data_IF_568855522806
#
_entry.id   IF_568855522806
#
_cell.length_a   1.000
_cell.length_b   1.000
_cell.length_c   1.000
_cell.angle_alpha   90.00
_cell.angle_beta   90.00
_cell.angle_gamma   90.00
#
_symmetry.space_group_name_H-M   'P 1'
#
loop_
_entity.id
_entity.type
_entity.pdbx_description
1 polymer ?
#
# COMPACT_ATOMS: atom_id res chain seq x y z
N UNK A 1 8.22 -16.62 23.82
CA UNK A 1 7.33 -16.55 22.30
C UNK A 1 8.14 -15.78 21.29
N UNK A 2 8.30 -17.01 20.01
CA UNK A 2 8.78 -16.37 18.81
C UNK A 2 7.74 -15.07 18.26
N UNK A 3 7.93 -14.42 18.10
CA UNK A 3 6.73 -13.16 17.62
C UNK A 3 6.91 -12.39 16.10
N UNK A 4 6.28 -12.33 15.02
CA UNK A 4 6.23 -11.46 14.05
C UNK A 4 5.66 -10.19 13.56
N UNK A 5 6.16 -9.01 13.96
CA UNK A 5 5.47 -7.96 13.79
C UNK A 5 5.52 -7.45 12.65
N UNK A 6 4.23 -7.89 11.57
CA UNK A 6 3.91 -7.45 10.28
C UNK A 6 3.63 -5.86 10.10
N UNK A 7 4.53 -5.28 10.07
CA UNK A 7 3.80 -3.56 9.52
C UNK A 7 4.71 -2.97 11.20
N UNK A 8 5.82 -2.85 10.81
CA UNK A 8 6.87 -2.29 12.46
C UNK A 8 7.06 -0.49 11.69
N UNK A 9 6.13 -0.09 12.02
CA UNK A 9 5.82 1.08 12.07
C UNK A 9 5.41 1.63 12.97
N UNK A 10 5.37 2.67 13.57
CA UNK A 10 5.56 3.58 14.65
C UNK A 10 4.75 2.92 16.21
N UNK A 11 3.39 2.06 16.23
CA UNK A 11 2.61 1.74 16.84
C UNK A 11 3.69 -0.28 16.89
N UNK A 12 4.00 -0.65 15.58
CA UNK A 12 4.66 -1.96 15.35
C UNK A 12 5.26 -2.28 16.33
N UNK A 13 6.34 -1.06 16.00
CA UNK A 13 7.88 -1.10 16.88
C UNK A 13 7.20 -0.30 18.62
N UNK A 14 6.28 0.26 18.98
CA UNK A 14 6.25 -0.02 20.34
C UNK A 14 6.04 -0.79 20.76
N UNK A 15 5.04 -1.87 20.36
CA UNK A 15 4.73 -3.50 20.92
C UNK A 15 5.96 -3.89 20.42
N UNK A 16 6.34 -4.00 19.68
CA UNK A 16 7.52 -4.80 19.44
C UNK A 16 8.86 -4.53 20.37
N UNK A 17 8.70 -3.54 20.86
CA UNK A 17 10.06 -2.97 21.62
C UNK A 17 9.62 -3.81 23.09
N UNK A 18 8.13 -3.49 23.17
CA UNK A 18 7.63 -4.05 24.72
C UNK A 18 8.08 -5.31 24.93
N UNK A 19 7.55 -6.10 23.56
CA UNK A 19 7.51 -7.69 23.47
C UNK A 19 9.43 -8.35 23.80
N UNK A 20 9.82 -7.64 23.45
CA UNK A 20 11.72 -7.72 22.91
C UNK A 20 12.24 -7.97 24.66
N UNK A 21 11.96 -6.60 24.85
CA UNK A 21 12.35 -6.55 26.55
C UNK A 21 11.52 -7.03 27.52
N UNK A 22 10.19 -7.44 27.59
CA UNK A 22 9.88 -8.87 28.11
C UNK A 22 10.08 -10.04 27.67
N UNK A 23 11.43 -10.31 27.29
CA UNK A 23 12.65 -11.73 26.66
C UNK A 23 11.75 -12.30 25.62
N UNK A 24 11.28 -12.10 24.74
CA UNK A 24 10.21 -13.15 23.31
C UNK A 24 11.14 -12.82 22.28
N UNK A 25 11.51 -13.56 21.53
CA UNK A 25 12.25 -13.50 20.11
C UNK A 25 11.18 -12.70 19.25
N UNK A 26 11.36 -11.49 19.08
CA UNK A 26 10.56 -10.37 18.47
C UNK A 26 11.26 -10.18 16.99
N UNK A 27 10.75 -9.77 16.18
CA UNK A 27 10.69 -9.89 14.73
C UNK A 27 10.00 -8.51 14.49
N UNK A 28 10.81 -7.20 13.98
CA UNK A 28 10.29 -6.19 13.53
C UNK A 28 10.13 -6.53 11.82
N UNK A 29 9.13 -5.93 11.02
CA UNK A 29 8.90 -6.52 9.50
C UNK A 29 8.53 -5.17 8.97
N UNK A 30 9.15 -4.78 8.30
CA UNK A 30 8.77 -3.04 7.43
C UNK A 30 9.64 -3.37 6.41
N UNK A 31 8.88 -2.72 5.07
CA UNK A 31 9.41 -2.98 3.64
C UNK A 31 10.00 -1.65 3.44
N UNK A 32 10.34 -0.98 4.59
CA UNK A 32 11.36 0.17 4.23
C UNK A 32 12.63 -0.21 4.69
N UNK A 33 13.18 -0.44 3.99
CA UNK A 33 14.94 -0.42 4.01
C UNK A 33 15.93 0.09 4.87
N UNK A 34 15.72 1.12 4.69
CA UNK A 34 16.19 2.55 5.45
C UNK A 34 15.96 2.01 7.50
N UNK A 35 14.86 2.23 7.65
CA UNK A 35 14.45 2.24 8.79
C UNK A 35 14.62 0.38 9.29
N UNK A 36 14.26 -0.38 8.79
CA UNK A 36 15.22 -1.94 9.08
C UNK A 36 16.48 -1.63 9.42
N UNK A 37 17.62 -1.25 8.37
CA UNK A 37 19.05 -1.08 8.71
C UNK A 37 19.68 0.26 9.97
N UNK A 38 18.51 1.15 10.07
CA UNK A 38 18.53 2.19 11.21
C UNK A 38 18.34 0.46 12.68
N UNK A 39 17.20 -0.21 12.42
CA UNK A 39 17.54 -0.90 13.61
C UNK A 39 18.15 -1.93 13.44
N UNK A 40 18.62 -2.72 12.98
CA UNK A 40 19.68 -3.66 12.85
C UNK A 40 21.00 -2.75 13.00
N UNK A 41 21.39 -1.65 12.73
CA UNK A 41 22.95 -1.30 13.34
C UNK A 41 22.95 -0.32 14.46
N UNK A 42 21.69 0.32 14.65
CA UNK A 42 21.59 1.19 15.77
C UNK A 42 20.89 0.74 17.13
N UNK A 43 20.32 -0.65 17.21
CA UNK A 43 18.64 -0.56 17.88
C UNK A 43 17.66 0.22 17.38
N UNK A 44 16.44 -0.26 17.68
CA UNK A 44 15.30 0.98 17.77
C UNK A 44 15.56 1.40 19.44
N UNK A 45 15.51 3.07 18.85
CA UNK A 45 15.01 4.22 19.82
C UNK A 45 14.11 4.33 20.09
N UNK A 46 13.72 4.34 21.34
CA UNK A 46 12.43 4.35 22.14
C UNK A 46 12.37 5.30 22.79
N UNK A 47 11.44 6.59 22.77
CA UNK A 47 11.30 8.01 23.61
C UNK A 47 9.80 7.16 24.11
N UNK A 48 10.16 7.71 25.76
CA UNK A 48 8.54 7.90 26.15
C UNK A 48 8.56 8.43 27.33
N UNK A 49 7.53 8.42 28.20
CA UNK A 49 7.20 9.07 29.83
C UNK A 49 8.87 9.12 30.72
N UNK A 50 9.37 7.55 30.31
CA UNK A 50 10.38 7.38 31.31
C UNK A 50 12.05 7.92 30.52
N UNK A 51 11.74 8.60 29.83
CA UNK A 51 13.41 8.93 28.95
C UNK A 51 13.07 8.18 27.54
N UNK A 52 14.38 8.03 27.08
CA UNK A 52 15.03 7.58 25.69
C UNK A 52 15.89 6.44 26.58
N UNK A 53 15.73 5.11 25.41
CA UNK A 53 16.65 3.89 25.27
C UNK A 53 16.17 3.00 23.90
N UNK A 54 17.52 2.58 24.07
CA UNK A 54 17.97 1.50 23.05
C UNK A 54 17.19 0.44 22.93
N UNK A 55 16.50 -0.40 21.96
CA UNK A 55 16.26 -1.81 22.10
C UNK A 55 16.88 -2.69 21.05
N UNK A 56 17.44 -4.14 21.14
CA UNK A 56 18.76 -4.90 20.39
C UNK A 56 17.32 -5.38 19.81
N UNK A 57 16.15 -5.10 19.05
CA UNK A 57 15.55 -5.89 17.77
C UNK A 57 15.87 -6.56 16.90
N UNK A 58 15.38 -7.09 16.42
CA UNK A 58 15.68 -8.27 15.05
C UNK A 58 14.63 -7.45 13.75
N UNK A 59 14.85 -6.91 13.23
CA UNK A 59 14.42 -6.60 12.16
C UNK A 59 14.63 -6.49 10.10
N UNK A 60 14.04 -6.94 9.37
CA UNK A 60 13.97 -7.46 8.11
C UNK A 60 13.02 -6.75 7.44
N UNK A 61 13.45 -6.92 6.14
CA UNK A 61 12.60 -7.02 5.08
C UNK A 61 11.77 -8.07 4.25
N UNK A 62 12.37 -9.23 4.99
CA UNK A 62 11.94 -10.50 3.81
C UNK A 62 11.34 -11.51 5.57
N UNK A 63 10.18 -11.88 5.18
CA UNK A 63 9.24 -13.08 6.11
C UNK A 63 10.43 -14.43 5.86
N UNK A 64 10.90 -14.87 5.03
CA UNK A 64 11.42 -16.00 4.58
C UNK A 64 13.30 -15.93 5.59
N UNK A 65 13.53 -14.83 6.19
CA UNK A 65 14.58 -14.77 7.29
C UNK A 65 14.10 -14.58 8.55
N UNK A 66 12.86 -14.79 8.79
CA UNK A 66 12.41 -15.23 9.97
C UNK A 66 11.46 -16.75 10.41
N UNK A 67 11.61 -17.21 9.34
CA UNK A 67 10.80 -18.48 9.06
C UNK A 67 9.88 -18.24 9.66
N UNK A 68 8.98 -19.91 10.64
CA UNK A 68 7.75 -19.74 10.51
C UNK A 68 7.96 -19.49 12.58
N UNK A 69 7.20 -18.66 13.11
CA UNK A 69 6.31 -18.10 14.36
C UNK A 69 5.60 -18.56 15.04
N UNK A 70 5.71 -18.43 16.53
CA UNK A 70 4.26 -18.68 17.25
C UNK A 70 2.98 -17.89 16.58
N UNK A 71 3.46 -16.45 16.86
CA UNK A 71 2.36 -15.45 16.48
C UNK A 71 2.79 -14.62 15.50
N UNK A 72 2.10 -14.24 14.63
CA UNK A 72 2.18 -13.05 13.24
C UNK A 72 1.47 -12.02 14.27
N UNK A 73 1.79 -10.55 14.30
CA UNK A 73 0.83 -9.10 14.59
C UNK A 73 0.87 -8.37 13.40
N UNK A 74 -0.15 -8.32 13.52
CA UNK A 74 -0.16 -7.39 11.89
C UNK A 74 -1.19 -5.88 12.35
N UNK A 75 -0.25 -5.15 12.23
CA UNK A 75 -0.30 -4.03 12.14
C UNK A 75 0.31 -2.81 10.88
N UNK A 76 0.12 -3.68 9.66
CA UNK A 76 0.04 -2.74 8.60
C UNK A 76 -0.93 -1.49 8.18
N UNK A 77 -1.48 -0.60 7.76
CA UNK A 77 -2.25 0.02 7.13
C UNK A 77 -3.44 -0.99 6.46
N UNK A 78 -4.94 -1.19 6.47
CA UNK A 78 -5.47 -2.08 6.26
C UNK A 78 -5.96 -2.33 4.50
N UNK A 79 -5.45 -1.25 3.85
CA UNK A 79 -5.43 -1.92 2.50
C UNK A 79 -4.24 -2.19 1.99
N UNK A 80 -3.61 -2.52 2.41
CA UNK A 80 -2.34 -3.96 2.32
C UNK A 80 -2.23 -4.68 3.37
N UNK A 81 -3.31 -5.01 3.96
CA UNK A 81 -3.27 -6.20 4.55
C UNK A 81 -3.44 -8.01 3.65
N UNK A 82 -3.76 -7.90 2.10
CA UNK A 82 -3.72 -9.30 2.12
C UNK A 82 -2.35 -8.84 1.30
N UNK A 83 -1.66 -8.09 0.71
CA UNK A 83 -0.08 -7.71 -0.14
C UNK A 83 1.19 -8.17 0.82
N UNK A 84 0.73 -7.69 2.20
CA UNK A 84 1.27 -8.21 3.30
C UNK A 84 1.55 -9.58 3.77
N UNK A 85 0.51 -9.68 3.93
CA UNK A 85 -0.23 -11.43 4.44
C UNK A 85 0.35 -12.50 3.60
N UNK A 86 0.17 -12.13 2.12
CA UNK A 86 0.81 -12.66 1.33
C UNK A 86 2.04 -13.05 1.21
N UNK A 87 2.89 -12.11 0.87
CA UNK A 87 4.44 -11.98 0.85
C UNK A 87 4.97 -12.25 2.51
N UNK A 88 4.42 -12.69 3.42
CA UNK A 88 4.51 -12.87 4.65
C UNK A 88 4.60 -14.58 5.04
N UNK A 89 3.95 -15.10 3.97
CA UNK A 89 3.67 -17.15 4.50
C UNK A 89 4.25 -17.37 4.93
N UNK A 90 6.23 -17.53 4.34
CA UNK A 90 7.06 -17.83 5.01
C UNK A 90 6.64 -17.68 6.76
N UNK A 91 6.01 -16.92 7.42
CA UNK A 91 5.72 -16.86 8.85
C UNK A 91 4.85 -18.02 9.53
N UNK A 92 4.29 -18.51 8.75
CA UNK A 92 3.50 -19.06 9.16
C UNK A 92 3.27 -20.57 9.02
N UNK A 93 3.51 -21.35 10.63
CA UNK A 93 3.75 -22.47 10.73
C UNK A 93 2.41 -23.46 11.39
N UNK A 94 2.34 -24.61 11.32
CA UNK A 94 1.48 -25.53 11.93
C UNK A 94 0.78 -24.89 13.02
N UNK A 95 1.22 -23.97 13.74
CA UNK A 95 0.42 -23.88 15.25
C UNK A 95 0.24 -22.51 15.21
N UNK A 96 1.13 -21.21 14.18
CA UNK A 96 0.90 -20.32 13.59
C UNK A 96 -0.29 -19.78 14.13
N UNK A 97 -0.68 -18.65 14.92
CA UNK A 97 -1.51 -17.78 14.90
C UNK A 97 -1.14 -16.31 14.35
N UNK A 98 -2.45 -15.66 13.75
CA UNK A 98 -2.08 -14.46 13.32
C UNK A 98 -3.26 -13.19 14.13
N UNK A 99 -2.67 -12.73 14.63
CA UNK A 99 -3.82 -11.49 15.80
C UNK A 99 -3.30 -10.03 14.89
N UNK A 100 -4.87 -9.75 14.51
CA UNK A 100 -4.60 -8.11 14.12
C UNK A 100 -5.26 -7.13 14.92
N UNK A 101 -4.36 -6.16 14.84
CA UNK A 101 -4.26 -4.76 15.85
C UNK A 101 -4.96 -4.11 15.20
N UNK A 102 -5.06 -3.73 13.72
CA UNK A 102 -5.40 -2.76 12.62
C UNK A 102 -6.80 -2.47 13.14
N UNK A 103 -6.94 -0.60 12.84
CA UNK A 103 -7.99 0.07 13.14
C UNK A 103 -9.01 -0.38 11.77
N UNK A 104 -10.64 -0.57 12.01
CA UNK A 104 -11.45 -0.70 10.80
C UNK A 104 -12.20 -1.78 11.11
N UNK A 105 -12.83 -2.16 10.10
CA UNK A 105 -13.18 -3.68 10.10
C UNK A 105 -12.95 -4.34 8.90
N UNK A 106 -12.65 -5.84 8.56
CA UNK A 106 -12.91 -6.38 7.70
C UNK A 106 -11.39 -6.93 7.01
N UNK A 107 -10.08 -6.81 7.69
CA UNK A 107 -8.96 -7.01 7.35
C UNK A 107 -8.51 -8.96 8.55
N UNK A 108 -9.99 -8.64 9.42
CA UNK A 108 -9.41 -10.21 9.95
C UNK A 108 -10.25 -11.12 8.82
N UNK A 109 -11.27 -11.37 7.96
CA UNK A 109 -11.93 -11.82 6.62
C UNK A 109 -10.49 -12.15 6.01
N UNK A 110 -9.82 -11.33 5.54
CA UNK A 110 -8.77 -11.07 4.39
C UNK A 110 -7.74 -12.11 4.96
N UNK A 111 -7.16 -11.52 6.22
CA UNK A 111 -6.42 -12.80 6.84
C UNK A 111 -6.97 -13.68 7.08
N UNK A 112 -8.54 -14.73 7.53
CA UNK A 112 -9.01 -15.49 7.47
C UNK A 112 -9.21 -16.44 5.99
N UNK A 113 -8.94 -15.91 4.87
CA UNK A 113 -9.30 -16.24 3.68
C UNK A 113 -7.36 -16.66 2.89
N UNK A 114 -6.92 -16.09 3.94
CA UNK A 114 -5.02 -16.42 3.68
C UNK A 114 -4.78 -17.38 4.40
N UNK A 115 -4.65 -17.64 5.57
CA UNK A 115 -4.54 -18.35 6.98
C UNK A 115 -5.34 -19.56 7.10
N UNK A 116 -6.57 -19.28 7.02
CA UNK A 116 -7.51 -20.00 7.47
C UNK A 116 -7.95 -19.33 8.88
N UNK A 117 -9.74 -19.34 8.51
CA UNK A 117 -10.70 -18.71 9.94
C UNK A 117 -10.02 -19.12 11.25
N UNK A 118 -9.43 -20.20 11.36
CA UNK A 118 -9.08 -20.86 12.71
C UNK A 118 -8.08 -20.62 13.53
N UNK A 119 -6.90 -19.95 12.73
CA UNK A 119 -5.57 -19.10 12.99
C UNK A 119 -6.37 -17.68 13.45
N UNK A 120 -7.01 -16.82 13.31
CA UNK A 120 -7.19 -15.52 13.06
C UNK A 120 -7.54 -15.34 14.10
N UNK A 121 -7.45 -14.41 15.44
CA UNK A 121 -7.58 -13.56 16.68
C UNK A 121 -7.95 -12.09 16.19
N UNK A 122 -8.55 -11.16 16.74
CA UNK A 122 -8.67 -10.15 16.54
C UNK A 122 -8.23 -9.26 17.50
N UNK A 123 -8.18 -8.25 17.78
CA UNK A 123 -7.21 -7.21 18.52
C UNK A 123 -8.23 -5.74 18.24
N UNK A 124 -7.77 -5.18 19.57
CA UNK A 124 -8.05 -3.22 19.34
C UNK A 124 -7.46 -3.02 20.17
N UNK A 125 -6.08 -2.22 20.13
CA UNK A 125 -5.22 -1.52 20.81
C UNK A 125 -5.32 -0.04 21.21
N UNK A 126 -5.53 0.54 22.59
CA UNK A 126 -5.60 2.18 22.63
C UNK A 126 -4.16 2.75 22.85
N UNK A 127 -2.91 1.90 22.43
CA UNK A 127 -1.68 2.37 22.44
C UNK A 127 -1.43 2.62 21.22
N UNK A 128 -0.63 4.04 21.65
CA UNK A 128 -0.13 4.91 20.56
C UNK A 128 1.33 4.97 20.02
N UNK A 129 1.59 5.38 19.02
CA UNK A 129 3.10 5.61 18.79
C UNK A 129 3.26 6.72 18.09
N UNK A 130 4.56 7.36 17.92
CA UNK A 130 5.03 8.46 17.00
C UNK A 130 6.08 8.25 16.31
N UNK A 131 6.28 7.88 14.75
CA UNK A 131 7.35 7.64 14.54
C UNK A 131 8.22 8.84 13.90
N UNK A 132 9.47 9.06 14.68
CA UNK A 132 10.40 10.15 14.79
C UNK A 132 11.25 10.28 13.60
N UNK A 133 11.60 9.21 13.47
CA UNK A 133 12.94 9.03 12.32
C UNK A 133 12.95 7.41 11.67
N UNK A 134 13.91 6.70 11.27
CA UNK A 134 14.20 5.55 10.78
C UNK A 134 14.82 4.74 11.84
N UNK A 135 14.61 4.04 12.48
CA UNK A 135 14.69 3.41 13.58
C UNK A 135 14.41 4.51 15.17
N UNK A 136 13.77 5.11 15.27
CA UNK A 136 13.41 6.14 16.20
C UNK A 136 11.78 6.15 16.43
N UNK A 137 11.09 5.83 17.67
CA UNK A 137 9.69 5.88 17.85
C UNK A 137 9.42 6.64 19.06
N UNK A 138 8.51 7.39 19.04
CA UNK A 138 8.31 7.77 20.71
C UNK A 138 6.61 6.37 20.97
N UNK A 139 7.05 6.53 22.20
CA UNK A 139 6.16 5.04 22.49
C UNK A 139 4.92 5.34 23.45
N UNK A 140 3.92 5.70 23.22
CA UNK A 140 2.69 5.49 24.13
C UNK A 140 1.91 4.41 24.84
N UNK A 141 2.75 3.42 24.88
CA UNK A 141 2.06 2.24 25.35
C UNK A 141 1.75 2.12 27.16
N UNK A 142 1.99 3.19 27.99
CA UNK A 142 2.00 3.05 29.44
C UNK A 142 0.67 3.66 29.62
N UNK A 143 -0.02 2.61 30.49
CA UNK A 143 -1.44 3.04 30.73
C UNK A 143 -2.75 2.68 29.91
N UNK A 144 -2.07 2.34 28.52
CA UNK A 144 -3.13 2.05 27.65
C UNK A 144 -3.18 0.13 27.48
N UNK A 145 -4.50 0.31 27.15
CA UNK A 145 -5.32 -0.89 27.23
C UNK A 145 -4.99 -1.50 25.98
N UNK A 146 -4.86 -3.19 25.60
CA UNK A 146 -4.79 -3.29 24.64
C UNK A 146 -5.73 -4.96 24.50
N UNK A 147 -6.85 -4.98 24.01
CA UNK A 147 -8.37 -6.28 23.92
C UNK A 147 -8.15 -7.17 22.95
N UNK A 148 -8.37 -8.57 23.20
CA UNK A 148 -7.88 -9.43 22.28
C UNK A 148 -8.70 -10.86 22.48
N UNK A 149 -9.14 -11.08 21.40
CA UNK A 149 -10.23 -12.47 21.28
C UNK A 149 -10.47 -13.19 20.03
N UNK A 150 -11.12 -14.36 20.61
CA UNK A 150 -11.34 -14.80 19.19
C UNK A 150 -12.52 -14.79 18.65
N UNK A 151 -12.97 -14.64 17.28
CA UNK A 151 -14.24 -14.07 16.61
C UNK A 151 -15.68 -14.49 16.78
N UNK A 152 -15.57 -15.76 17.41
CA UNK A 152 -16.70 -16.28 18.27
C UNK A 152 -16.78 -16.04 19.31
N UNK A 153 -16.31 -15.34 20.22
CA UNK A 153 -16.14 -15.22 21.52
C UNK A 153 -15.78 -15.80 22.79
N UNK A 154 -15.35 -17.32 22.15
CA UNK A 154 -15.17 -18.11 23.21
C UNK A 154 -13.39 -17.64 23.72
N UNK A 155 -13.49 -18.02 25.05
CA UNK A 155 -11.84 -17.66 25.86
C UNK A 155 -11.34 -19.08 26.09
N UNK A 156 -10.23 -19.01 25.14
CA UNK A 156 -9.67 -20.32 25.11
C UNK A 156 -7.74 -20.39 25.23
N UNK A 157 -7.20 -21.33 26.23
CA UNK A 157 -5.91 -21.35 26.33
C UNK A 157 -4.98 -20.61 25.42
N UNK A 158 -5.20 -20.28 23.97
CA UNK A 158 -4.22 -19.39 23.27
C UNK A 158 -4.24 -17.77 23.20
N UNK A 159 -5.55 -17.76 23.05
CA UNK A 159 -5.74 -16.17 23.32
C UNK A 159 -5.61 -15.64 24.73
N UNK A 160 -5.61 -16.52 25.83
CA UNK A 160 -5.16 -16.51 27.37
C UNK A 160 -3.65 -16.71 27.06
N UNK A 161 -3.06 -17.24 26.69
CA UNK A 161 -1.75 -17.42 26.51
C UNK A 161 -0.73 -16.24 25.70
N UNK A 162 -1.95 -15.72 24.75
CA UNK A 162 -0.96 -14.40 24.49
C UNK A 162 -1.37 -12.95 25.36
N UNK A 163 -2.05 -13.05 25.90
CA UNK A 163 -2.52 -11.64 26.75
C UNK A 163 -1.45 -12.07 27.88
N UNK A 164 -1.16 -13.25 28.35
CA UNK A 164 -0.39 -13.55 29.64
C UNK A 164 0.97 -12.70 29.37
N UNK A 165 1.61 -13.39 27.89
CA UNK A 165 2.57 -12.90 27.10
C UNK A 165 2.85 -11.23 26.97
N UNK A 166 1.65 -10.97 26.68
CA UNK A 166 1.79 -9.40 26.43
C UNK A 166 2.08 -8.56 27.64
N UNK A 167 0.95 -9.53 28.64
CA UNK A 167 1.31 -8.44 30.03
C UNK A 167 2.67 -8.73 31.22
N UNK A 168 3.15 -9.65 30.87
CA UNK A 168 4.30 -10.05 31.15
C UNK A 168 5.67 -9.22 30.46
N UNK A 169 5.52 -8.45 29.47
CA UNK A 169 5.87 -7.78 28.68
C UNK A 169 5.54 -6.07 29.25
N UNK A 170 4.81 -5.87 30.28
CA UNK A 170 4.53 -4.72 30.40
C UNK A 170 3.65 -4.33 29.43
N UNK A 171 2.72 -4.68 28.26
CA UNK A 171 1.41 -4.05 27.67
C UNK A 171 0.17 -4.78 28.43
N UNK A 172 -0.39 -3.95 28.90
CA UNK A 172 -1.78 -4.05 29.36
C UNK A 172 -2.92 -4.82 28.06
N UNK A 173 -2.93 -6.30 28.83
CA UNK A 173 -3.74 -6.57 27.25
C UNK A 173 -5.04 -7.59 28.17
N UNK A 174 -6.24 -7.66 27.97
CA UNK A 174 -7.42 -8.12 28.46
C UNK A 174 -8.04 -9.18 27.30
N UNK A 175 -8.56 -10.41 27.84
CA UNK A 175 -8.79 -11.29 26.83
C UNK A 175 -10.31 -10.99 27.02
N UNK A 176 -10.95 -10.20 25.81
CA UNK A 176 -12.61 -10.01 25.32
C UNK A 176 -13.37 -11.28 24.78
N UNK A 177 -14.61 -11.77 25.35
CA UNK A 177 -15.60 -12.70 25.24
C UNK A 177 -16.53 -12.33 24.09
N UNK A 178 -16.07 -10.65 23.70
CA UNK A 178 -16.95 -9.62 22.85
C UNK A 178 -16.13 -9.01 22.26
N UNK A 179 -15.47 -9.12 21.51
CA UNK A 179 -13.90 -8.69 20.81
C UNK A 179 -14.31 -8.15 19.45
N UNK A 180 -15.29 -8.44 18.94
CA UNK A 180 -15.99 -8.23 17.71
C UNK A 180 -17.09 -6.83 18.33
N UNK A 181 -17.93 -7.44 19.09
CA UNK A 181 -18.27 -5.79 19.75
C UNK A 181 -17.83 -4.26 19.66
N UNK A 182 -16.32 -4.82 20.46
CA UNK A 182 -15.33 -3.95 21.09
C UNK A 182 -14.94 -3.78 19.88
N UNK A 183 -14.71 -4.32 18.57
CA UNK A 183 -13.87 -3.89 17.30
C UNK A 183 -15.26 -2.40 17.02
N UNK A 184 -16.42 -2.83 16.76
CA UNK A 184 -17.40 -2.25 16.37
C UNK A 184 -17.22 -1.07 17.25
N UNK A 185 -17.63 -0.86 18.49
CA UNK A 185 -17.54 0.25 19.51
C UNK A 185 -16.53 1.08 19.23
N UNK A 186 -15.30 0.68 18.50
CA UNK A 186 -14.42 1.48 18.19
C UNK A 186 -14.73 2.07 16.74
N UNK A 187 -14.99 1.11 15.99
CA UNK A 187 -15.50 1.80 14.61
C UNK A 187 -16.61 3.15 14.86
N UNK A 188 -17.61 2.81 15.43
CA UNK A 188 -18.66 4.02 15.78
C UNK A 188 -17.71 5.51 15.81
N UNK A 189 -16.39 5.15 17.03
CA UNK A 189 -16.02 6.21 17.22
C UNK A 189 -15.23 7.03 16.08
N UNK A 190 -14.50 6.53 15.32
CA UNK A 190 -13.99 6.49 13.57
C UNK A 190 -14.94 7.31 13.24
N UNK A 191 -16.57 6.21 13.20
CA UNK A 191 -17.17 6.66 12.02
C UNK A 191 -18.05 8.57 12.17
N UNK A 192 -17.96 8.64 13.42
CA UNK A 192 -18.46 9.83 13.63
C UNK A 192 -17.62 11.20 13.43
N UNK A 193 -16.16 10.78 13.48
CA UNK A 193 -15.42 12.26 13.35
C UNK A 193 -14.08 12.09 11.95
N UNK A 194 -14.14 10.88 11.85
CA UNK A 194 -13.37 10.71 10.89
C UNK A 194 -12.89 11.00 9.27
N UNK A 195 -14.28 11.08 8.60
CA UNK A 195 -14.72 10.96 7.57
C UNK A 195 -15.10 12.91 7.35
N UNK A 196 -15.66 13.77 8.39
CA UNK A 196 -16.36 14.31 8.66
C UNK A 196 -14.71 15.96 8.37
N UNK A 197 -14.45 15.83 9.50
CA UNK A 197 -12.48 16.45 9.56
C UNK A 197 -11.67 16.09 8.67
N UNK A 198 -11.81 14.99 7.96
CA UNK A 198 -11.53 14.65 6.66
C UNK A 198 -11.54 15.22 5.14
N UNK A 199 -13.30 15.21 5.37
CA UNK A 199 -14.29 16.22 4.02
C UNK A 199 -13.58 18.44 4.20
N UNK A 200 -13.73 18.38 5.23
CA UNK A 200 -13.76 19.87 6.05
C UNK A 200 -12.20 19.93 6.19
N UNK A 201 -11.19 19.24 6.52
CA UNK A 201 -10.01 20.02 7.10
C UNK A 201 -10.13 20.45 8.34
N UNK A 202 -11.21 20.61 9.18
CA UNK A 202 -11.30 20.84 10.49
C UNK A 202 -10.50 20.23 11.73
N UNK A 203 -9.86 20.55 12.58
CA UNK A 203 -9.68 20.29 13.35
C UNK A 203 -11.01 19.97 14.57
N UNK A 204 -10.60 19.01 15.64
CA UNK A 204 -11.66 18.61 16.74
C UNK A 204 -12.50 19.95 17.23
N UNK A 205 -11.61 21.13 17.10
CA UNK A 205 -12.33 22.38 18.18
C UNK A 205 -13.07 22.99 17.20
N UNK A 206 -13.23 23.07 16.03
CA UNK A 206 -13.71 23.24 14.71
C UNK A 206 -15.08 22.42 14.62
N UNK A 207 -14.99 21.39 14.22
CA UNK A 207 -15.95 20.41 14.42
C UNK A 207 -16.82 19.92 15.40
N UNK A 208 -16.13 20.29 16.65
CA UNK A 208 -17.27 20.41 17.76
C UNK A 208 -18.35 21.61 17.66
N UNK A 209 -17.98 22.21 17.58
CA UNK A 209 -18.04 24.07 16.88
C UNK A 209 -19.20 24.05 15.74
N UNK A 210 -19.30 23.39 15.04
CA UNK A 210 -20.17 23.13 14.03
C UNK A 210 -21.42 22.43 14.00
N UNK A 211 -22.89 22.62 14.54
CA UNK A 211 -24.07 21.96 14.92
C UNK A 211 -24.19 21.21 13.36
N UNK A 212 -24.34 21.23 12.42
CA UNK A 212 -24.54 20.64 11.03
C UNK A 212 -23.98 19.71 11.09
N UNK A 213 -22.41 19.81 11.22
CA UNK A 213 -21.70 18.31 11.53
C UNK A 213 -21.40 17.75 12.27
N UNK A 214 -22.48 17.62 13.86
CA UNK A 214 -22.81 17.16 14.53
C UNK A 214 -24.05 16.31 14.02
N UNK A 215 -24.96 16.71 13.31
CA UNK A 215 -26.28 16.23 12.63
C UNK A 215 -25.64 14.79 12.04
N UNK A 216 -24.47 15.51 10.89
CA UNK A 216 -24.14 14.26 9.70
C UNK A 216 -23.46 13.24 10.67
N UNK A 217 -22.81 13.26 11.98
CA UNK A 217 -22.05 12.26 12.88
C UNK A 217 -22.87 11.25 12.96
N UNK A 218 -24.05 11.79 14.21
CA UNK A 218 -24.92 11.74 14.76
C UNK A 218 -25.69 10.16 13.82
N UNK A 219 -26.08 10.60 12.43
CA UNK A 219 -26.95 10.09 11.47
C UNK A 219 -26.05 8.81 11.40
N UNK A 220 -24.60 9.07 10.71
CA UNK A 220 -23.58 7.79 9.67
C UNK A 220 -23.45 6.83 11.03
N UNK A 221 -23.22 7.42 12.98
CA UNK A 221 -23.05 6.52 13.72
C UNK A 221 -24.26 5.67 13.88
N UNK A 222 -25.53 6.05 13.41
CA UNK A 222 -26.80 5.35 14.08
C UNK A 222 -27.15 4.73 12.92
N UNK A 223 -26.55 4.94 11.54
CA UNK A 223 -26.45 3.84 10.23
C UNK A 223 -25.86 2.61 10.98
N UNK A 224 -24.35 3.20 11.33
CA UNK A 224 -23.72 1.88 12.04
C UNK A 224 -23.87 1.29 13.00
N UNK A 225 -24.45 1.68 13.81
CA UNK A 225 -25.15 0.61 15.01
C UNK A 225 -26.69 -0.24 14.60
N UNK A 226 -27.38 0.26 13.46
CA UNK A 226 -28.06 -0.06 12.83
C UNK A 226 -27.71 -1.71 12.38
N UNK A 227 -26.80 -0.94 11.23
CA UNK A 227 -26.16 -2.49 10.93
C UNK A 227 -25.44 -3.41 11.47
N UNK A 228 -24.21 -2.82 12.88
CA UNK A 228 -23.85 -3.64 13.66
C UNK A 228 -25.52 -4.31 14.58
N UNK A 229 -26.49 -3.91 14.86
CA UNK A 229 -27.68 -4.50 15.32
C UNK A 229 -28.31 -6.18 14.07
N UNK A 230 -28.30 -5.63 13.10
CA UNK A 230 -28.77 -6.36 12.09
C UNK A 230 -27.54 -7.48 11.64
N UNK A 231 -26.30 -7.17 12.39
CA UNK A 231 -25.16 -8.31 12.63
C UNK A 231 -24.81 -9.18 13.26
N UNK A 232 -26.00 -9.01 14.50
CA UNK A 232 -26.21 -9.59 15.59
C UNK A 232 -24.74 -9.29 16.34
N UNK A 233 -24.34 -8.11 16.39
CA UNK A 233 -23.26 -7.96 16.88
C UNK A 233 -23.73 -6.70 18.08
N UNK A 234 -22.90 -7.27 19.56
CA UNK A 234 -23.20 -6.88 20.96
C UNK A 234 -22.31 -5.59 21.07
N UNK A 235 -22.91 -4.56 20.90
CA UNK A 235 -22.45 -3.09 21.32
C UNK A 235 -22.96 -3.44 22.74
N UNK A 236 -21.83 -1.67 23.02
CA UNK A 236 -21.45 -1.05 24.49
C UNK A 236 -22.34 -0.04 24.72
N UNK A 237 -23.08 0.40 23.36
CA UNK A 237 -24.12 1.75 23.12
C UNK A 237 -24.93 1.58 22.20
N UNK A 238 -26.10 2.28 22.41
CA UNK A 238 -27.24 2.06 20.84
C UNK A 238 -27.44 3.76 20.90
N UNK A 239 -27.10 4.64 21.85
CA UNK A 239 -26.92 5.73 21.51
C UNK A 239 -25.99 6.39 20.59
N UNK A 240 -26.16 7.07 19.64
CA UNK A 240 -25.60 7.42 18.38
C UNK A 240 -24.95 9.09 19.21
N UNK A 241 -25.12 9.54 19.95
CA UNK A 241 -24.36 10.44 20.61
C UNK A 241 -23.11 10.47 21.59
N UNK A 242 -23.25 8.66 22.38
CA UNK A 242 -21.83 8.61 23.01
C UNK A 242 -20.87 8.36 22.05
N UNK A 243 -20.39 7.71 20.77
CA UNK A 243 -19.53 7.82 20.13
C UNK A 243 -18.79 8.83 20.01
N UNK A 244 -19.84 9.82 19.50
CA UNK A 244 -19.96 11.52 19.23
C UNK A 244 -18.57 12.01 20.39
N UNK A 245 -19.60 11.89 21.28
CA UNK A 245 -18.42 12.85 22.89
C UNK A 245 -17.36 11.47 23.01
N UNK A 246 -17.10 10.70 23.30
CA UNK A 246 -16.25 9.82 23.31
C UNK A 246 -14.76 10.03 22.44
N UNK A 247 -15.06 10.31 20.76
CA UNK A 247 -14.44 10.75 19.83
C UNK A 247 -13.35 11.63 20.49
N UNK A 248 -13.97 12.57 21.01
CA UNK A 248 -13.41 14.02 21.84
C UNK A 248 -12.56 14.09 22.67
N UNK A 249 -13.61 12.69 23.57
CA UNK A 249 -12.70 12.78 25.35
C UNK A 249 -11.47 12.78 25.19
N UNK A 250 -10.87 14.05 26.26
CA UNK A 250 -9.48 13.73 26.83
C UNK A 250 -8.40 14.18 25.77
N UNK A 251 -9.34 14.71 23.95
CA UNK A 251 -8.52 15.09 23.34
C UNK A 251 -8.63 16.82 23.11
N UNK A 252 -6.93 17.35 23.12
CA UNK A 252 -7.14 18.87 22.16
C UNK A 252 -8.10 19.75 21.25
N UNK A 253 -8.14 20.67 21.74
CA UNK A 253 -9.22 21.44 20.14
C UNK A 253 -8.13 21.41 18.95
N UNK A 254 -6.91 21.25 19.35
CA UNK A 254 -6.49 21.33 17.65
C UNK A 254 -5.60 19.64 17.24
N UNK A 255 -6.60 18.90 17.93
CA UNK A 255 -6.63 17.36 17.80
C UNK A 255 -7.03 17.41 16.24
N UNK A 256 -6.14 16.57 15.59
CA UNK A 256 -6.47 16.10 13.91
C UNK A 256 -6.19 14.48 14.26
N UNK A 257 -7.29 14.21 13.06
CA UNK A 257 -7.99 12.66 12.91
C UNK A 257 -6.59 11.67 12.13
N UNK A 258 -6.75 10.85 12.53
CA UNK A 258 -5.22 10.05 11.51
C UNK A 258 -5.94 10.20 9.78
N UNK A 259 -7.54 10.14 9.69
CA UNK A 259 -8.08 10.37 8.44
C UNK A 259 -7.12 11.76 7.75
N UNK A 260 -7.76 12.72 8.30
CA UNK A 260 -7.42 14.10 8.48
C UNK A 260 -5.41 13.93 7.98
N UNK A 261 -5.12 14.00 8.61
CA UNK A 261 -3.25 13.55 8.56
C UNK A 261 -2.92 12.94 7.73
N UNK A 262 -3.80 11.69 7.37
CA UNK A 262 -3.33 10.94 6.15
C UNK A 262 -3.29 12.29 4.57
N UNK A 263 -4.65 12.62 4.45
CA UNK A 263 -5.01 13.23 3.41
C UNK A 263 -4.12 15.15 3.54
N UNK A 264 -3.76 15.05 4.53
CA UNK A 264 -2.38 16.13 4.92
C UNK A 264 -1.09 16.24 4.62
N UNK A 265 -1.05 14.57 4.33
CA UNK A 265 0.23 13.90 3.87
C UNK A 265 0.50 13.86 2.15
N UNK A 266 -0.87 14.10 1.58
CA UNK A 266 -0.79 13.63 0.25
C UNK A 266 -0.82 12.20 0.27
N UNK A 267 -1.83 11.43 1.34
CA UNK A 267 -1.68 9.66 0.97
C UNK A 267 -3.35 9.28 1.29
N UNK A 268 -3.49 8.24 1.08
CA UNK A 268 -4.54 7.62 0.54
C UNK A 268 -5.22 7.24 2.43
N UNK A 269 -6.37 7.42 2.65
CA UNK A 269 -7.08 6.82 3.99
C UNK A 269 -7.63 5.87 3.79
N UNK A 270 -8.25 5.45 5.09
CA UNK A 270 -8.51 3.81 5.51
C UNK A 270 -10.12 4.02 5.65
N UNK A 271 -10.50 4.94 5.08
CA UNK A 271 -11.90 5.44 4.59
C UNK A 271 -13.13 3.57 4.20
N UNK A 272 -12.63 3.08 3.35
CA UNK A 272 -12.74 1.44 3.16
C UNK A 272 -12.53 0.85 4.19
N UNK A 273 -12.16 0.88 4.88
CA UNK A 273 -12.26 -0.14 6.19
C UNK A 273 -13.14 0.95 7.42
N UNK A 274 -13.59 1.51 7.66
CA UNK A 274 -14.06 2.53 8.84
C UNK A 274 -15.66 2.47 7.97
N UNK A 275 -15.87 4.15 7.34
CA UNK A 275 -17.68 4.03 6.56
C UNK A 275 -17.54 3.19 5.34
N UNK A 276 -16.81 2.63 4.61
CA UNK A 276 -16.91 1.55 3.63
C UNK A 276 -17.22 0.17 4.04
N UNK A 277 -16.83 0.20 5.44
CA UNK A 277 -17.46 -1.47 6.31
C UNK A 277 -18.61 -1.32 6.61
N UNK A 278 -18.73 0.21 6.83
CA UNK A 278 -20.33 0.01 7.34
C UNK A 278 -21.18 -0.12 6.34
N UNK A 279 -20.91 0.26 5.38
CA UNK A 279 -21.65 0.53 3.84
C UNK A 279 -21.10 -0.95 3.40
N UNK A 280 -20.61 -1.86 3.00
CA UNK A 280 -20.48 -3.12 2.67
C UNK A 280 -20.84 -3.84 3.66
N UNK A 281 -21.37 -3.89 5.22
CA UNK A 281 -21.93 -4.95 6.31
C UNK A 281 -23.48 -4.33 5.78
N UNK A 282 -23.89 -3.15 5.39
CA UNK A 282 -24.96 -2.82 5.13
C UNK A 282 -26.07 -3.44 4.69
N UNK A 283 -25.06 -3.55 2.80
CA UNK A 283 -25.40 -4.09 1.75
C UNK A 283 -25.46 -5.61 2.40
N UNK A 284 -24.62 -6.13 2.82
CA UNK A 284 -24.99 -7.84 3.23
C UNK A 284 -26.36 -8.02 4.48
N UNK A 285 -26.41 -7.39 4.95
CA UNK A 285 -27.61 -7.36 5.77
C UNK A 285 -28.85 -6.54 5.27
N UNK A 286 -29.09 -6.07 4.36
CA UNK A 286 -30.34 -5.26 4.10
C UNK A 286 -30.77 -4.07 4.83
N UNK A 287 -29.60 -2.86 5.31
CA UNK A 287 -29.68 -2.37 5.92
C UNK A 287 -29.34 -0.98 4.89
N UNK A 288 -29.76 -0.02 4.94
CA UNK A 288 -29.50 1.08 3.85
C UNK A 288 -28.25 1.82 5.01
N UNK A 289 -27.79 2.28 4.22
CA UNK A 289 -26.23 3.60 4.84
C UNK A 289 -26.07 4.56 3.99
N UNK A 290 -26.92 5.51 3.58
CA UNK A 290 -27.09 6.63 2.79
C UNK A 290 -25.62 7.55 3.12
N UNK A 291 -26.01 7.68 4.49
CA UNK A 291 -24.61 9.06 5.00
C UNK A 291 -23.18 8.52 4.94
N UNK A 292 -22.90 6.99 5.41
CA UNK A 292 -22.26 6.77 5.05
C UNK A 292 -21.68 6.36 3.81
N UNK A 293 -22.56 5.97 2.63
CA UNK A 293 -21.93 5.97 1.11
C UNK A 293 -21.66 7.14 0.81
N UNK A 294 -22.19 8.26 1.31
CA UNK A 294 -21.89 9.66 0.82
C UNK A 294 -20.53 9.85 1.43
N UNK A 295 -20.27 9.91 2.66
CA UNK A 295 -19.04 10.18 3.47
C UNK A 295 -17.44 9.57 2.07
N UNK A 296 -18.20 8.10 2.17
CA UNK A 296 -17.07 7.11 1.35
C UNK A 296 -16.96 7.99 -0.03
N UNK A 297 -18.29 8.28 -0.46
CA UNK A 297 -17.50 9.15 -2.20
C UNK A 297 -17.00 10.46 -2.21
N UNK A 298 -17.12 10.83 -0.70
CA UNK A 298 -16.85 12.66 -0.83
C UNK A 298 -15.50 12.19 -0.90
N UNK A 299 -14.65 11.58 0.57
CA UNK A 299 -13.46 11.17 0.35
C UNK A 299 -12.66 10.25 -0.44
N UNK A 300 -13.21 9.34 -1.43
CA UNK A 300 -12.11 9.02 -2.73
C UNK A 300 -12.52 10.45 -3.56
N UNK A 301 -13.24 11.04 -3.79
CA UNK A 301 -13.17 12.46 -4.44
C UNK A 301 -12.47 12.86 -3.94
N UNK A 302 -11.95 12.98 -2.87
CA UNK A 302 -10.98 13.68 -2.35
C UNK A 302 -9.64 13.42 -2.19
N UNK A 303 -9.38 12.02 -2.39
CA UNK A 303 -8.20 11.58 -2.27
C UNK A 303 -8.03 11.25 -3.60
N UNK A 304 -8.62 11.56 -4.98
CA UNK A 304 -8.61 11.50 -6.37
C UNK A 304 -8.43 12.93 -6.83
N UNK A 305 -8.89 13.70 -6.36
CA UNK A 305 -8.63 15.04 -6.98
C UNK A 305 -7.06 15.17 -6.14
N UNK A 306 -6.62 14.84 -5.02
CA UNK A 306 -5.60 14.77 -4.90
C UNK A 306 -4.01 14.39 -5.84
N UNK A 307 -4.29 13.69 -6.20
CA UNK A 307 -3.94 12.45 -7.06
C UNK A 307 -3.70 13.20 -8.02
N UNK A 308 -5.05 14.08 -8.64
CA UNK A 308 -4.92 14.70 -10.18
C UNK A 308 -4.16 16.08 -9.68
N UNK A 309 -4.30 16.42 -8.74
CA UNK A 309 -3.57 17.96 -8.29
C UNK A 309 -2.42 17.00 -7.95
N UNK A 310 -1.27 16.12 -7.28
CA UNK A 310 0.06 16.21 -7.57
C UNK A 310 0.62 15.65 -9.13
N UNK A 311 -0.24 14.98 -10.18
CA UNK A 311 -0.39 15.15 -11.14
C UNK A 311 0.43 16.17 -12.16
N UNK A 312 -0.95 17.23 -11.74
CA UNK A 312 -0.86 18.59 -12.17
C UNK A 312 0.16 19.69 -11.69
N UNK A 313 0.56 19.01 -10.37
CA UNK A 313 2.30 20.01 -9.98
C UNK A 313 3.03 19.24 -10.50
N UNK A 314 3.37 18.35 -10.97
CA UNK A 314 4.64 17.13 -11.85
C UNK A 314 4.33 18.21 -13.08
N UNK A 315 3.56 18.29 -14.01
CA UNK A 315 3.09 18.52 -15.17
C UNK A 315 3.03 20.31 -15.20
N UNK A 316 2.85 21.21 -14.10
CA UNK A 316 3.03 22.41 -14.10
C UNK A 316 4.71 23.24 -13.59
N UNK A 317 5.05 22.36 -13.06
CA UNK A 317 6.15 22.42 -12.66
C UNK A 317 7.14 22.14 -13.93
N UNK A 318 6.87 21.95 -15.15
CA UNK A 318 7.41 21.68 -16.15
C UNK A 318 6.14 22.20 -16.96
N UNK A 319 6.42 23.55 -17.50
CA UNK A 319 5.69 24.57 -18.16
C UNK A 319 4.98 23.75 -19.66
N UNK A 320 4.06 22.64 -19.52
CA UNK A 320 3.44 22.60 -20.76
C UNK A 320 1.52 22.96 -20.92
N UNK A 321 1.36 24.37 -21.13
CA UNK A 321 0.19 24.27 -20.73
C UNK A 321 -1.18 23.62 -21.40
N UNK A 322 -2.17 23.02 -20.63
CA UNK A 322 -3.34 21.45 -20.82
C UNK A 322 -4.24 22.40 -21.50
N UNK A 323 -4.41 21.72 -22.30
CA UNK A 323 -5.73 21.44 -22.88
C UNK A 323 -5.94 20.45 -23.24
N UNK A 324 -6.87 19.38 -22.80
CA UNK A 324 -7.70 18.33 -23.36
C UNK A 324 -6.99 17.02 -22.73
N UNK A 325 -7.72 16.81 -21.48
CA UNK A 325 -8.04 14.96 -21.34
C UNK A 325 -9.23 14.90 -20.74
N UNK A 326 -10.26 15.31 -21.73
CA UNK A 326 -11.85 14.46 -21.69
C UNK A 326 -11.92 13.58 -22.59
N UNK A 327 -11.94 12.22 -21.67
CA UNK A 327 -12.88 10.84 -22.23
C UNK A 327 -11.94 9.82 -22.64
N UNK A 328 -11.68 8.73 -21.67
CA UNK A 328 -12.43 7.40 -22.10
C UNK A 328 -13.12 7.06 -21.25
N UNK A 329 -14.40 6.59 -22.00
CA UNK A 329 -15.87 6.38 -21.52
C UNK A 329 -15.99 4.75 -20.76
N UNK A 330 -16.44 4.84 -19.80
CA UNK A 330 -17.60 3.47 -19.43
C UNK A 330 -17.45 1.90 -19.87
N UNK A 331 -17.26 1.41 -18.56
CA UNK A 331 -17.77 0.27 -18.66
C UNK A 331 -17.44 -0.95 -18.74
N UNK A 332 -16.87 -1.71 -18.18
CA UNK A 332 -17.12 -2.98 -17.65
C UNK A 332 -16.53 -3.42 -16.29
N UNK A 333 -17.24 -4.24 -15.81
CA UNK A 333 -16.79 -4.62 -13.97
C UNK A 333 -16.39 -6.04 -14.20
N UNK A 334 -15.10 -5.62 -14.87
CA UNK A 334 -14.15 -7.19 -14.57
C UNK A 334 -13.06 -6.40 -14.58
N UNK A 335 -12.45 -6.91 -13.84
CA UNK A 335 -10.84 -7.68 -13.70
C UNK A 335 -9.84 -7.32 -12.02
N UNK A 336 -10.78 -8.54 -11.67
CA UNK A 336 -9.79 -8.70 -10.03
C UNK A 336 -8.45 -9.59 -10.35
N UNK A 337 -7.67 -9.32 -11.34
CA UNK A 337 -6.61 -10.22 -12.04
C UNK A 337 -5.43 -9.50 -11.55
N UNK A 338 -4.07 -10.03 -10.99
CA UNK A 338 -2.81 -9.45 -11.31
C UNK A 338 -2.74 -9.42 -11.92
N UNK A 339 -2.26 -7.64 -11.42
CA UNK A 339 -2.01 -6.66 -12.42
C UNK A 339 -0.54 -7.11 -12.74
N UNK A 340 0.42 -7.04 -14.36
CA UNK A 340 1.71 -7.22 -14.07
C UNK A 340 2.03 -6.39 -15.31
N UNK A 341 2.98 -5.54 -15.54
CA UNK A 341 3.89 -5.15 -17.16
C UNK A 341 4.98 -5.82 -17.32
N UNK A 342 5.50 -6.21 -18.91
CA UNK A 342 6.61 -6.17 -18.97
C UNK A 342 8.18 -5.30 -19.13
N UNK A 343 8.52 -5.43 -18.17
CA UNK A 343 9.57 -4.00 -17.67
C UNK A 343 10.57 -3.69 -19.36
N UNK A 344 11.23 -4.90 -19.50
CA UNK A 344 12.43 -5.00 -20.65
C UNK A 344 11.77 -6.08 -21.70
N UNK A 345 12.53 -5.80 -22.94
CA UNK A 345 12.63 -7.08 -23.94
C UNK A 345 14.04 -7.16 -24.52
N UNK A 346 14.79 -8.01 -23.80
CA UNK A 346 16.03 -8.92 -24.19
C UNK A 346 16.51 -9.38 -25.66
N UNK A 347 17.52 -9.26 -26.67
CA UNK A 347 17.31 -9.99 -27.89
C UNK A 347 19.13 -9.65 -28.13
N UNK A 348 19.38 -11.16 -28.74
CA UNK A 348 20.41 -11.24 -28.98
C UNK A 348 20.85 -10.45 -30.54
N UNK A 349 22.18 -9.55 -30.80
CA UNK A 349 22.35 -8.81 -31.94
C UNK A 349 24.00 -9.29 -32.00
N UNK A 350 23.83 -9.42 -33.67
CA UNK A 350 25.50 -9.94 -34.25
C UNK A 350 26.18 -8.41 -34.58
N UNK A 351 25.24 -7.23 -34.75
CA UNK A 351 26.50 -6.21 -34.53
C UNK A 351 25.82 -4.99 -33.66
N UNK A 352 26.25 -4.95 -32.11
CA UNK A 352 25.86 -4.38 -30.83
C UNK A 352 25.61 -2.98 -31.37
N UNK A 353 27.03 -2.47 -31.79
CA UNK A 353 26.89 -1.18 -32.26
C UNK A 353 26.25 -0.31 -33.61
N UNK A 354 26.01 -1.20 -33.89
CA UNK A 354 24.95 -1.19 -35.25
C UNK A 354 23.75 -0.78 -34.55
N UNK A 355 23.53 -1.49 -34.11
CA UNK A 355 21.53 -1.63 -33.33
C UNK A 355 21.26 -0.50 -32.37
N UNK A 356 22.83 -0.27 -31.24
CA UNK A 356 22.52 1.23 -30.28
C UNK A 356 22.51 2.14 -31.35
N UNK A 357 23.00 2.53 -32.45
CA UNK A 357 23.14 3.46 -33.04
C UNK A 357 21.94 3.77 -34.37
N UNK A 358 21.12 2.84 -34.47
CA UNK A 358 19.96 3.02 -35.32
C UNK A 358 18.66 3.10 -34.42
N UNK A 359 18.49 2.27 -33.37
CA UNK A 359 17.70 2.09 -31.87
C UNK A 359 18.00 3.87 -31.21
N UNK A 360 18.57 4.49 -31.15
CA UNK A 360 19.59 6.04 -30.58
C UNK A 360 18.83 7.24 -31.98
N UNK A 361 19.51 7.16 -33.06
CA UNK A 361 19.19 7.85 -33.69
C UNK A 361 17.48 7.61 -34.21
N UNK A 362 17.02 6.47 -34.25
CA UNK A 362 15.38 6.29 -35.39
C UNK A 362 14.73 7.02 -33.97
N UNK A 363 14.72 6.42 -32.68
CA UNK A 363 13.97 6.01 -31.91
C UNK A 363 14.68 6.99 -30.37
N UNK A 364 15.68 7.78 -30.36
CA UNK A 364 15.76 8.37 -29.49
C UNK A 364 15.63 7.37 -28.20
N UNK A 365 16.24 6.11 -28.25
CA UNK A 365 16.59 5.39 -27.05
C UNK A 365 17.80 5.41 -26.71
N UNK A 366 18.35 6.13 -25.89
CA UNK A 366 19.80 6.46 -25.51
C UNK A 366 19.69 5.71 -23.89
N UNK A 367 20.86 5.08 -24.31
CA UNK A 367 21.41 4.55 -22.99
C UNK A 367 20.84 4.99 -21.47
N UNK A 368 20.66 3.24 -20.87
CA UNK A 368 20.06 3.42 -19.74
C UNK A 368 21.23 2.75 -19.05
N UNK A 369 21.95 1.66 -19.11
CA UNK A 369 22.72 0.75 -18.39
C UNK A 369 23.73 0.07 -19.26
N UNK A 370 24.74 -0.35 -18.97
CA UNK A 370 25.42 -1.22 -19.96
C UNK A 370 26.41 -2.13 -18.52
N UNK A 371 26.82 -3.32 -19.64
CA UNK A 371 27.63 -4.38 -19.01
C UNK A 371 28.52 -4.29 -20.13
N UNK A 372 30.41 -4.15 -19.63
CA UNK A 372 31.27 -4.03 -20.81
C UNK A 372 31.26 -2.18 -20.03
N UNK A 373 32.07 -1.96 -21.74
CA UNK A 373 32.40 -0.23 -21.81
C UNK A 373 31.35 -0.40 -22.04
N UNK A 374 31.42 1.70 -22.76
CA UNK A 374 30.53 1.97 -23.47
C UNK A 374 30.89 1.68 -25.09
N UNK A 375 32.14 1.55 -25.29
CA UNK A 375 33.40 1.35 -26.21
C UNK A 375 33.01 -0.36 -26.74
N UNK A 376 33.16 -1.18 -25.76
CA UNK A 376 33.16 -2.47 -26.18
C UNK A 376 31.71 -3.13 -24.86
N UNK A 377 30.85 -3.04 -25.60
CA UNK A 377 29.59 -3.50 -24.93
C UNK A 377 29.18 -4.89 -25.01
N UNK A 378 29.25 -5.54 -23.43
CA UNK A 378 28.65 -6.77 -24.10
C UNK A 378 26.83 -6.64 -23.82
N UNK A 379 26.37 -6.18 -23.23
CA UNK A 379 24.97 -5.84 -22.97
C UNK A 379 24.94 -4.74 -23.10
N UNK A 380 23.69 -3.85 -23.61
CA UNK A 380 23.90 -2.95 -23.43
C UNK A 380 21.92 -2.48 -23.20
N UNK A 381 21.17 -1.73 -22.00
CA UNK A 381 20.03 -1.33 -22.08
C UNK A 381 19.61 -0.17 -22.67
N UNK A 382 18.80 0.21 -23.22
CA UNK A 382 17.93 1.45 -23.83
C UNK A 382 16.83 2.18 -23.14
N UNK A 383 16.85 3.26 -22.61
CA UNK A 383 15.59 4.06 -22.13
C UNK A 383 14.47 3.48 -22.92
N UNK A 384 12.78 3.12 -23.12
CA UNK A 384 11.97 2.64 -23.36
C UNK A 384 12.11 0.99 -23.43
N UNK A 385 13.15 0.44 -22.60
CA UNK A 385 12.72 -1.28 -22.54
C UNK A 385 13.44 -1.71 -23.50
N UNK A 386 14.59 -1.71 -23.73
CA UNK A 386 15.32 -2.75 -24.66
C UNK A 386 16.73 -3.40 -24.47
N UNK A 387 16.92 -4.83 -23.99
CA UNK A 387 18.04 -4.85 -24.16
C UNK A 387 18.73 -5.13 -25.54
N UNK A 388 19.89 -5.20 -25.40
CA UNK A 388 20.71 -5.75 -26.61
C UNK A 388 21.78 -6.39 -25.94
N UNK A 389 22.24 -7.89 -26.75
CA UNK A 389 23.39 -9.08 -25.87
C UNK A 389 23.53 -9.21 -26.57
N UNK A 390 25.42 -8.90 -27.02
CA UNK A 390 25.87 -8.93 -28.21
C UNK A 390 26.55 -10.44 -27.97
N UNK A 391 26.42 -11.17 -30.20
CA UNK A 391 26.50 -11.93 -29.79
C UNK A 391 26.74 -12.57 -31.28
N UNK A 392 27.94 -12.32 -31.87
CA UNK A 392 28.35 -12.34 -33.62
C UNK A 392 27.85 -13.21 -34.42
N UNK A 393 27.83 -14.44 -33.68
CA UNK A 393 27.60 -16.16 -34.02
C UNK A 393 26.20 -16.15 -33.33
N UNK A 394 25.11 -15.63 -33.42
CA UNK A 394 24.24 -15.92 -33.13
C UNK A 394 23.31 -15.82 -35.18
N UNK A 395 22.65 -17.44 -34.89
CA UNK A 395 22.39 -18.11 -35.71
C UNK A 395 21.30 -18.92 -36.12
N UNK A 396 20.25 -18.84 -34.71
CA UNK A 396 19.48 -19.56 -34.52
C UNK A 396 17.68 -18.61 -34.62
N UNK A 397 17.05 -18.96 -34.85
CA UNK A 397 15.60 -19.06 -34.93
C UNK A 397 14.78 -19.32 -33.42
N UNK A 398 15.45 -19.85 -32.39
CA UNK A 398 15.19 -20.06 -31.26
C UNK A 398 15.21 -18.41 -30.29
N UNK A 399 14.19 -17.87 -29.99
CA UNK A 399 14.26 -16.62 -29.17
C UNK A 399 13.98 -15.64 -29.77
N UNK A 400 13.85 -15.45 -31.15
CA UNK A 400 13.41 -14.08 -31.92
C UNK A 400 12.24 -14.20 -32.10
N UNK A 401 11.26 -12.99 -31.62
CA UNK A 401 10.13 -12.51 -31.43
C UNK A 401 10.06 -12.33 -32.53
N UNK A 402 8.66 -12.25 -32.97
CA UNK A 402 7.85 -12.25 -34.30
C UNK A 402 8.18 -10.56 -35.25
N UNK A 403 7.99 -9.48 -34.41
CA UNK A 403 8.63 -8.26 -34.62
C UNK A 403 8.52 -7.64 -33.20
N UNK A 404 9.16 -6.21 -33.20
CA UNK A 404 9.35 -5.47 -32.10
C UNK A 404 8.33 -3.97 -32.65
N UNK A 405 7.08 -3.88 -31.96
CA UNK A 405 6.44 -2.86 -31.71
C UNK A 405 6.77 -1.64 -30.82
N UNK A 406 7.52 -0.54 -31.83
CA UNK A 406 8.09 0.62 -31.19
C UNK A 406 6.81 1.80 -31.34
N UNK A 407 6.46 2.55 -30.69
CA UNK A 407 5.39 3.41 -30.21
C UNK A 407 6.40 4.88 -30.26
N UNK A 408 5.88 5.51 -31.97
CA UNK A 408 6.89 6.66 -32.04
C UNK A 408 6.05 7.86 -31.67
N UNK A 409 6.27 8.91 -30.97
CA UNK A 409 6.00 9.91 -30.52
C UNK A 409 6.04 10.84 -32.24
N UNK A 410 6.64 10.56 -33.22
CA UNK A 410 6.75 10.94 -34.51
C UNK A 410 7.10 9.98 -35.34
N UNK A 411 6.30 9.37 -36.41
CA UNK A 411 6.25 8.26 -36.88
C UNK A 411 6.84 8.77 -38.53
N UNK A 412 6.35 9.61 -38.73
CA UNK A 412 7.32 9.88 -40.06
C UNK A 412 9.01 10.67 -39.73
N UNK A 413 9.04 11.39 -39.03
CA UNK A 413 10.40 11.56 -38.41
C UNK A 413 11.47 10.56 -38.61
N UNK A 414 10.69 9.23 -37.49
CA UNK A 414 11.93 8.20 -37.46
C UNK A 414 11.46 7.35 -38.86
N UNK A 415 10.59 6.90 -39.36
CA UNK A 415 10.91 6.65 -40.48
C UNK A 415 11.60 7.30 -41.57
N UNK A 416 11.53 8.64 -41.46
CA UNK A 416 12.65 9.16 -42.21
C UNK A 416 14.28 9.06 -42.02
N UNK A 417 14.62 9.13 -40.55
CA UNK A 417 15.48 8.57 -40.12
C UNK A 417 16.29 7.05 -40.27
N UNK A 418 15.10 6.23 -40.32
CA UNK A 418 15.57 5.56 -40.37
C UNK A 418 15.94 4.64 -41.96
N UNK A 419 15.97 5.87 -42.95
CA UNK A 419 16.83 5.60 -44.28
C UNK A 419 17.96 5.37 -44.68
N UNK A 420 18.54 5.86 -43.68
CA UNK A 420 20.36 6.34 -43.35
C UNK A 420 20.50 5.22 -43.30
N UNK A 421 20.15 4.17 -42.59
CA UNK A 421 20.28 2.81 -42.27
C UNK A 421 19.75 1.73 -43.73
N UNK A 422 20.70 0.23 -43.43
CA UNK A 422 20.68 -0.72 -44.44
C UNK A 422 19.05 -1.62 -44.20
N UNK A 423 17.50 -0.78 -44.20
CA UNK A 423 17.18 -1.56 -43.85
C UNK A 423 15.96 -1.47 -45.01
N UNK A 424 15.27 -2.50 -44.62
CA UNK A 424 14.06 -2.98 -46.09
C UNK A 424 12.66 -2.79 -45.42
N UNK A 425 11.92 -2.56 -46.48
CA UNK A 425 10.54 -2.39 -46.12
C UNK A 425 10.32 -3.89 -46.32
N UNK A 426 9.11 -4.47 -45.27
CA UNK A 426 8.35 -5.58 -45.41
C UNK A 426 7.12 -5.38 -46.10
N UNK A 427 6.51 -6.72 -46.06
CA UNK A 427 5.44 -6.61 -47.34
C UNK A 427 3.96 -5.99 -46.44
N UNK A 428 3.91 -6.18 -45.09
CA UNK A 428 3.25 -5.46 -44.22
C UNK A 428 2.61 -4.05 -44.17
N UNK A 429 3.83 -3.25 -45.20
CA UNK A 429 3.44 -1.89 -44.94
C UNK A 429 4.25 -1.16 -44.47
N UNK A 430 4.96 0.45 -45.13
CA UNK A 430 5.89 1.14 -44.99
C UNK A 430 6.04 1.52 -43.69
N UNK A 431 5.54 1.44 -42.42
CA UNK A 431 5.80 0.83 -41.16
C UNK A 431 6.59 -0.02 -40.55
N UNK A 432 6.69 -0.96 -41.20
CA UNK A 432 7.59 -2.13 -41.29
C UNK A 432 8.75 -2.43 -41.70
N UNK A 433 9.77 -2.69 -40.75
CA UNK A 433 11.01 -2.46 -41.12
C UNK A 433 12.17 -3.78 -40.79
N UNK A 434 12.63 -4.52 -42.11
CA UNK A 434 13.51 -5.12 -41.61
C UNK A 434 15.26 -5.09 -41.63
N UNK A 435 15.43 -5.08 -40.34
CA UNK A 435 17.19 -4.86 -40.17
C UNK A 435 18.24 -6.11 -40.59
N UNK A 436 19.30 -5.46 -40.88
CA UNK A 436 20.49 -6.23 -41.98
C UNK A 436 20.46 -7.56 -41.01
N UNK A 437 20.25 -8.06 -39.61
CA UNK A 437 20.15 -8.91 -39.02
C UNK A 437 19.06 -10.10 -39.06
N UNK A 438 18.33 -9.50 -39.17
CA UNK A 438 16.80 -10.05 -40.21
C UNK A 438 15.93 -9.63 -38.81
N UNK A 439 16.07 -8.48 -37.65
CA UNK A 439 15.38 -8.35 -37.08
C UNK A 439 14.26 -7.21 -37.30
N UNK A 440 12.59 -7.87 -37.25
CA UNK A 440 11.44 -6.78 -37.56
C UNK A 440 11.08 -5.93 -36.88
N UNK A 441 10.87 -4.56 -37.49
CA UNK A 441 10.37 -3.73 -36.30
C UNK A 441 9.22 -2.96 -36.82
N UNK A 442 8.38 -2.78 -36.15
CA UNK A 442 6.94 -2.29 -36.67
C UNK A 442 6.80 -0.76 -35.90
N UNK A 443 7.14 0.46 -36.52
CA UNK A 443 6.86 1.69 -36.54
C UNK A 443 4.95 2.06 -35.90
N UNK A 444 4.91 2.71 -35.05
CA UNK A 444 3.93 2.86 -34.69
C UNK A 444 3.13 4.25 -33.97
N UNK A 445 2.54 4.97 -34.53
CA UNK A 445 2.15 6.25 -34.17
C UNK A 445 1.69 6.56 -33.57
N UNK A 446 1.93 6.89 -32.09
CA UNK A 446 1.47 7.40 -31.12
C UNK A 446 -0.39 8.23 -30.60
N UNK A 447 -0.66 7.86 -30.11
CA UNK A 447 -2.24 8.55 -29.73
C UNK A 447 -2.49 8.79 -28.71
N UNK A 448 -2.57 9.57 -27.89
CA UNK A 448 -2.20 11.07 -28.44
C UNK A 448 -0.05 10.69 -28.55
N UNK A 449 0.38 11.54 -28.91
CA UNK A 449 2.24 11.43 -29.37
C UNK A 449 2.50 11.51 -28.40
N UNK A 450 2.18 12.41 -27.07
CA UNK A 450 2.45 12.73 -25.75
C UNK A 450 2.37 11.12 -24.74
N UNK A 451 1.80 10.49 -25.36
CA UNK A 451 1.64 9.17 -24.32
C UNK A 451 3.18 8.56 -24.71
N UNK A 452 4.33 8.44 -25.75
CA UNK A 452 5.43 7.97 -25.42
C UNK A 452 6.20 8.63 -24.58
N UNK A 453 6.18 9.91 -24.19
CA UNK A 453 6.90 10.71 -23.05
C UNK A 453 6.54 9.83 -21.70
N UNK A 454 5.17 9.74 -21.51
CA UNK A 454 4.44 9.62 -20.34
C UNK A 454 4.56 7.86 -20.41
N UNK A 455 4.95 7.33 -21.08
CA UNK A 455 5.55 5.74 -21.03
C UNK A 455 6.49 5.94 -20.32
N UNK A 456 7.66 6.75 -21.27
CA UNK A 456 9.55 6.88 -20.83
C UNK A 456 9.70 7.08 -19.11
N UNK A 457 8.27 8.24 -18.65
CA UNK A 457 8.52 8.55 -17.73
C UNK A 457 8.35 7.41 -16.14
N UNK A 458 7.70 6.23 -16.89
CA UNK A 458 7.73 5.34 -15.74
C UNK A 458 8.96 4.76 -15.50
N UNK A 459 9.55 5.19 -14.40
CA UNK A 459 10.59 4.72 -13.71
C UNK A 459 10.76 3.57 -12.54
N UNK A 460 10.24 2.37 -13.20
CA UNK A 460 10.34 0.95 -12.00
C UNK A 460 11.40 1.19 -11.20
N UNK A 461 12.64 1.28 -11.50
CA UNK A 461 13.89 1.22 -10.77
C UNK A 461 14.22 2.61 -9.36
N UNK A 462 13.37 3.85 -9.56
CA UNK A 462 13.79 4.81 -8.86
C UNK A 462 13.75 4.30 -7.74
N UNK A 463 14.85 4.44 -7.14
CA UNK A 463 15.73 4.79 -5.26
C UNK A 463 14.33 5.85 -4.95
N UNK A 464 13.22 5.33 -4.16
CA UNK A 464 12.18 6.51 -2.94
C UNK A 464 12.92 6.91 -2.37
#
# INVERSE_FOLDING_TARGET
MKIAILGAGALGCAIGAALTEGGNEVWLLNRSAAHVEAMRRDGLRVDDANGSRRVKVKATTRAAEVGAVDLVVVLVKSFHTDAAMRSALALIGPDTLVLSLQNGLGHEDVLADIVGRGRVLAGKTYVGGVMRNPGHIESGVAGKATYIGELDGGITSRVTAIAETFNAAGLTTIVSDNIVGTMWDKLLVNVATGALTGTTGLTYGQLYDEPLLKTVALAAVAEAIAVAHAAGVTLSTTDPERPWTLAGEGLSSAFKTSMLQSLEKGSITEIDFINGAVVRWGQRHGVPTPVNATLVACIKGIERAMTDRQLSNILHGTRVSAKALTRVDKGDNRMNGSKAYLEHVAIWVTDIHWHIRFFEDVFGMTMREVDGTVEEPRQYWTLGGLQFIHNPHHDAPEGRLGHLGVMCEDMEAALAAAQQYDVSEMPQGRNWLRLPDGLAVELIQAKPASCVARALDINPRAEV
#
